data_IF_054163492528
#
_entry.id   IF_054163492528
#
_cell.length_a   1.000
_cell.length_b   1.000
_cell.length_c   1.000
_cell.angle_alpha   90.00
_cell.angle_beta   90.00
_cell.angle_gamma   90.00
#
_symmetry.space_group_name_H-M   'P 1'
#
loop_
_entity.id
_entity.type
_entity.pdbx_description
1 polymer ?
#
# COMPACT_ATOMS: atom_id res chain seq x y z
N UNK A 1 12.95 -5.19 -7.18
CA UNK A 1 11.58 -5.18 -7.24
C UNK A 1 11.20 -3.98 -7.79
N UNK A 2 10.38 -3.74 -8.46
CA UNK A 2 9.55 -2.37 -9.17
C UNK A 2 8.70 -1.86 -7.87
N UNK A 3 8.09 -0.37 -8.05
CA UNK A 3 7.18 0.20 -7.65
C UNK A 3 6.50 0.33 -8.64
N UNK A 4 5.05 -0.15 -8.61
CA UNK A 4 3.96 0.18 -9.91
C UNK A 4 3.69 1.63 -9.70
N UNK A 5 2.99 2.39 -11.18
CA UNK A 5 2.10 3.34 -11.20
C UNK A 5 1.45 3.18 -12.36
N UNK A 6 0.02 3.67 -12.18
CA UNK A 6 -0.96 3.75 -12.58
C UNK A 6 -0.93 5.49 -13.40
N UNK A 7 -0.98 5.51 -15.14
CA UNK A 7 -0.59 6.87 -15.23
C UNK A 7 -1.60 7.98 -14.91
N UNK A 8 -2.91 7.14 -13.96
CA UNK A 8 -4.31 7.78 -14.37
C UNK A 8 -4.68 8.50 -13.07
N UNK A 9 -4.17 7.31 -12.24
CA UNK A 9 -4.83 6.63 -10.62
C UNK A 9 -3.57 7.24 -9.46
N UNK A 10 -2.30 7.36 -10.37
CA UNK A 10 -1.01 7.25 -9.55
C UNK A 10 -0.22 5.83 -8.69
N UNK A 11 0.66 5.70 -7.77
CA UNK A 11 0.92 4.87 -7.48
C UNK A 11 0.02 3.64 -6.55
N UNK A 12 0.27 2.22 -6.68
CA UNK A 12 -0.66 1.01 -5.99
C UNK A 12 -0.82 1.47 -4.61
N UNK A 13 0.52 1.68 -4.06
CA UNK A 13 1.25 2.09 -2.66
C UNK A 13 0.31 3.27 -2.30
N UNK A 14 0.45 4.65 -2.77
CA UNK A 14 -0.26 5.79 -2.34
C UNK A 14 -1.93 5.46 -2.35
N UNK A 15 -2.45 5.17 -3.43
CA UNK A 15 -3.77 4.85 -3.60
C UNK A 15 -3.80 4.11 -2.40
N UNK A 16 -3.29 2.92 -2.20
CA UNK A 16 -4.23 2.23 -0.98
C UNK A 16 -3.73 2.71 0.41
N UNK A 17 -2.52 3.37 0.57
CA UNK A 17 -2.64 4.11 1.51
C UNK A 17 -2.95 5.04 2.08
N UNK A 18 -3.58 6.15 1.20
CA UNK A 18 -4.74 7.02 1.36
C UNK A 18 -6.25 6.36 1.42
N UNK A 19 -6.50 5.40 0.60
CA UNK A 19 -7.88 4.48 1.46
C UNK A 19 -7.77 3.67 2.42
N UNK A 20 -6.96 2.92 3.10
CA UNK A 20 -6.66 2.67 4.55
C UNK A 20 -6.59 3.94 5.63
N UNK A 21 -5.94 4.93 5.27
CA UNK A 21 -6.26 6.40 6.15
C UNK A 21 -7.35 6.90 6.36
N UNK A 22 -7.52 7.05 4.89
CA UNK A 22 -9.19 7.82 4.94
C UNK A 22 -10.58 6.57 6.22
N UNK A 23 -10.34 5.84 5.71
CA UNK A 23 -10.94 4.44 6.13
C UNK A 23 -10.74 4.52 7.73
N UNK A 24 -9.38 4.51 8.07
CA UNK A 24 -9.13 3.47 9.60
C UNK A 24 -8.28 4.35 10.39
N UNK A 25 -7.73 5.66 9.80
CA UNK A 25 -6.89 6.49 10.41
C UNK A 25 -7.36 6.91 12.06
N UNK A 26 -8.37 6.91 12.01
CA UNK A 26 -9.02 7.64 13.12
C UNK A 26 -9.64 6.42 14.78
N UNK A 27 -8.98 5.13 13.98
CA UNK A 27 -10.14 3.95 14.53
C UNK A 27 -8.41 2.78 15.15
N UNK A 28 -7.77 2.37 14.22
CA UNK A 28 -6.74 1.55 14.01
C UNK A 28 -5.16 2.26 14.76
N UNK A 29 -4.03 1.39 14.84
CA UNK A 29 -3.09 1.57 14.67
C UNK A 29 -2.07 1.38 13.61
N UNK A 30 -1.13 2.57 13.41
CA UNK A 30 -0.21 2.47 12.22
C UNK A 30 -0.17 1.58 11.60
N UNK A 31 0.42 0.49 11.95
CA UNK A 31 1.01 -0.60 11.65
C UNK A 31 -0.25 -1.77 11.63
N UNK A 32 -1.16 -1.61 12.00
CA UNK A 32 -2.63 -2.22 11.45
C UNK A 32 -3.06 -1.72 10.24
N UNK A 33 -2.68 -0.24 10.21
CA UNK A 33 -2.93 0.11 9.11
C UNK A 33 -2.52 -0.19 7.50
N UNK A 34 -0.85 0.08 8.42
CA UNK A 34 0.06 -0.40 6.70
C UNK A 34 -0.29 -1.94 6.53
N UNK A 35 -0.26 -2.89 7.33
CA UNK A 35 -0.58 -4.61 7.18
C UNK A 35 -2.05 -4.47 5.83
N UNK A 36 -3.12 -3.78 6.31
CA UNK A 36 -4.05 -3.61 5.58
C UNK A 36 -3.60 -3.37 4.22
N UNK A 37 -2.75 -2.05 3.87
CA UNK A 37 -1.80 -1.42 3.10
C UNK A 37 -1.38 -2.61 2.16
N UNK A 38 -0.36 -3.34 3.09
CA UNK A 38 0.06 -4.43 2.12
C UNK A 38 -0.50 -5.24 1.68
N UNK A 39 -1.87 -6.10 2.08
CA UNK A 39 -2.62 -6.77 2.18
C UNK A 39 -3.59 -6.27 0.57
N UNK A 40 -3.50 -5.18 0.31
CA UNK A 40 -4.76 -4.50 -0.45
C UNK A 40 -3.97 -4.76 -1.93
N UNK A 41 -2.60 -3.92 -1.41
CA UNK A 41 -1.21 -3.80 -2.80
C UNK A 41 -1.08 -5.22 -2.89
N UNK A 42 -0.55 -6.86 -2.29
CA UNK A 42 -0.28 -7.92 -2.69
C UNK A 42 -2.07 -8.56 -3.69
N UNK A 43 -2.91 -8.02 -3.14
CA UNK A 43 -4.13 -9.15 -4.13
C UNK A 43 -5.24 -7.96 -4.83
N UNK A 44 -4.99 -6.79 -4.78
CA UNK A 44 -6.01 -5.85 -5.53
C UNK A 44 -5.36 -5.66 -6.98
N UNK A 45 -3.35 -5.82 -6.67
CA UNK A 45 -3.29 -5.18 -8.19
C UNK A 45 -2.35 -5.89 -8.75
N UNK A 46 -2.35 -5.78 -9.87
CA UNK A 46 -1.34 -6.39 -10.75
C UNK A 46 -0.93 -5.81 -11.78
N UNK A 47 -0.18 -5.67 -12.60
CA UNK A 47 0.16 -5.33 -13.82
C UNK A 47 0.13 -5.58 -15.33
N UNK A 48 -0.40 -4.92 -16.34
CA UNK A 48 -0.40 -4.74 -17.44
C UNK A 48 -0.16 -4.48 -18.22
N UNK A 49 0.80 -4.71 -19.28
CA UNK A 49 1.49 -4.40 -19.78
C UNK A 49 1.71 -5.15 -21.10
N UNK A 50 2.04 -4.43 -22.35
CA UNK A 50 2.17 -5.34 -23.78
C UNK A 50 3.93 -5.51 -23.59
N UNK A 51 4.87 -5.05 -22.88
CA UNK A 51 6.20 -5.07 -23.06
C UNK A 51 6.24 -6.50 -22.52
N UNK A 52 7.07 -7.63 -23.29
CA UNK A 52 7.41 -8.68 -22.09
C UNK A 52 8.55 -8.55 -21.26
N UNK A 53 7.73 -9.31 -19.92
CA UNK A 53 8.46 -9.31 -18.71
C UNK A 53 7.82 -8.10 -17.94
N UNK A 54 7.11 -7.02 -18.20
CA UNK A 54 5.89 -6.16 -17.25
C UNK A 54 4.43 -6.54 -17.37
N UNK A 55 4.69 -7.52 -17.72
CA UNK A 55 3.17 -8.21 -17.82
C UNK A 55 2.76 -9.28 -16.20
N UNK A 56 1.85 -9.16 -15.97
CA UNK A 56 1.20 -9.98 -14.54
C UNK A 56 1.83 -9.83 -13.45
N UNK A 57 2.75 -8.74 -13.03
CA UNK A 57 3.56 -8.76 -11.83
C UNK A 57 3.01 -8.38 -10.78
N UNK A 58 3.20 -8.84 -9.89
CA UNK A 58 2.59 -8.33 -8.39
C UNK A 58 4.07 -7.38 -7.62
N UNK A 59 3.10 -6.53 -6.60
CA UNK A 59 3.97 -5.69 -6.06
C UNK A 59 3.86 -6.11 -4.01
N UNK A 60 4.55 -6.15 -3.40
CA UNK A 60 4.16 -5.94 -1.95
C UNK A 60 5.29 -4.79 -1.32
N UNK A 61 4.31 -3.97 -0.46
CA UNK A 61 5.58 -3.04 0.01
C UNK A 61 5.99 -3.40 1.45
N UNK A 62 7.00 -2.67 1.89
CA UNK A 62 7.98 -3.05 3.01
C UNK A 62 7.70 -1.95 3.42
N UNK A 63 7.56 -2.52 5.15
CA UNK A 63 7.67 -1.80 6.18
C UNK A 63 8.82 -2.03 7.47
N UNK A 64 9.02 -0.89 7.38
CA UNK A 64 10.62 -0.74 8.95
C UNK A 64 10.06 0.26 9.73
N UNK A 65 10.25 -0.50 10.59
CA UNK A 65 9.42 0.22 11.87
C UNK A 65 10.56 0.17 12.93
N UNK A 66 11.11 1.44 13.53
CA UNK A 66 11.93 1.27 15.09
C UNK A 66 11.24 2.19 15.86
N UNK A 67 9.59 2.20 15.56
CA UNK A 67 9.06 2.61 16.64
C UNK A 67 9.19 1.88 18.20
N UNK A 68 8.91 3.05 19.35
CA UNK A 68 9.30 2.17 20.50
C UNK A 68 7.99 2.05 20.95
N UNK A 69 6.77 2.43 20.83
CA UNK A 69 5.33 2.20 21.28
C UNK A 69 4.24 2.72 20.27
N UNK A 70 3.11 2.33 20.30
CA UNK A 70 1.74 2.13 19.21
C UNK A 70 1.63 3.55 18.78
N UNK A 71 1.45 3.82 17.93
CA UNK A 71 1.41 4.94 17.29
C UNK A 71 -0.62 4.80 16.62
N UNK A 72 -1.27 6.39 17.48
CA UNK A 72 -2.58 6.51 17.24
C UNK A 72 -2.59 7.51 16.44
N UNK A 73 -2.82 8.32 15.13
CA UNK A 73 -3.90 9.27 14.80
C UNK A 73 -4.61 10.11 15.31
N UNK A 74 -5.02 9.85 16.78
CA UNK A 74 -6.00 10.93 18.04
C UNK A 74 -5.87 12.19 17.96
N UNK A 75 -7.06 12.66 17.65
CA UNK A 75 -7.34 14.56 17.93
C UNK A 75 -7.13 14.34 19.38
#
# INVERSE_FOLDING_TARGET
YYSWRNTMTGSWFIQSLCEMMSKHGKELELMQIMTRVNHKVALDFESTSNQPGFDAKKQIPCIVSMLTKEMFFTA
#
